data_IF_009415268756
#
_entry.id   IF_009415268756
#
_cell.length_a   1.000
_cell.length_b   1.000
_cell.length_c   1.000
_cell.angle_alpha   90.00
_cell.angle_beta   90.00
_cell.angle_gamma   90.00
#
_symmetry.space_group_name_H-M   'P 1'
#
loop_
_entity.id
_entity.type
_entity.pdbx_description
1 polymer ?
#
# COMPACT_ATOMS: atom_id res chain seq x y z
N UNK A 1 -1.57 -11.67 -19.66
CA UNK A 1 -2.00 -11.93 -18.40
C UNK A 1 -3.26 -10.67 -17.68
N UNK A 2 -3.99 -11.32 -17.79
CA UNK A 2 -5.65 -10.60 -17.74
C UNK A 2 -5.64 -10.19 -16.22
N UNK A 3 -5.36 -9.02 -16.18
CA UNK A 3 -5.65 -8.07 -14.11
C UNK A 3 -7.11 -8.38 -14.37
N UNK A 4 -7.68 -9.23 -13.50
CA UNK A 4 -8.76 -9.16 -12.50
C UNK A 4 -8.87 -8.21 -11.96
N UNK A 5 -9.99 -7.25 -12.10
CA UNK A 5 -10.31 -6.19 -10.93
C UNK A 5 -9.88 -6.24 -9.58
N UNK A 6 -10.40 -7.21 -8.93
CA UNK A 6 -10.04 -8.06 -7.73
C UNK A 6 -8.64 -7.67 -7.16
N UNK A 7 -7.79 -8.14 -8.10
CA UNK A 7 -6.06 -7.79 -7.62
C UNK A 7 -5.96 -6.54 -8.12
N UNK A 8 -6.66 -5.44 -8.94
CA UNK A 8 -5.84 -4.15 -9.01
C UNK A 8 -5.72 -3.49 -7.71
N UNK A 9 -6.60 -3.63 -6.36
CA UNK A 9 -7.05 -2.67 -5.58
C UNK A 9 -5.35 -3.11 -4.53
N UNK A 10 -4.51 -4.05 -4.84
CA UNK A 10 -3.55 -4.79 -4.08
C UNK A 10 -1.79 -4.66 -4.58
N UNK A 11 -2.23 -4.75 -6.28
CA UNK A 11 -0.80 -4.27 -6.91
C UNK A 11 -0.11 -2.72 -6.60
N UNK A 12 0.78 -3.32 -6.42
CA UNK A 12 1.87 -2.18 -6.40
C UNK A 12 1.77 -0.86 -7.62
N UNK A 13 1.86 0.23 -7.78
CA UNK A 13 2.17 1.04 -9.01
C UNK A 13 2.56 0.88 -9.83
N UNK A 14 3.91 -0.07 -9.59
CA UNK A 14 5.15 -0.21 -10.75
C UNK A 14 4.28 -1.43 -11.22
N UNK A 15 3.74 -2.48 -10.73
CA UNK A 15 3.54 -4.03 -11.02
C UNK A 15 2.48 -3.47 -12.52
N UNK A 16 1.71 -2.50 -12.18
CA UNK A 16 0.47 -2.09 -12.77
C UNK A 16 0.94 -1.08 -13.90
N UNK A 17 2.23 -0.47 -13.48
CA UNK A 17 2.61 -0.01 -15.03
C UNK A 17 3.91 -0.64 -15.58
N UNK A 18 3.75 -2.03 -15.50
CA UNK A 18 5.08 -3.31 -15.92
C UNK A 18 6.21 -2.48 -15.80
N UNK A 19 6.71 -2.15 -14.43
CA UNK A 19 7.79 -1.47 -14.52
C UNK A 19 9.06 -2.80 -14.00
N UNK A 20 9.82 -2.71 -13.42
CA UNK A 20 10.95 -3.14 -12.80
C UNK A 20 10.34 -3.52 -11.52
N UNK A 21 10.18 -4.92 -11.36
CA UNK A 21 9.48 -5.47 -10.00
C UNK A 21 10.76 -5.25 -9.30
N UNK A 22 10.33 -5.04 -7.85
CA UNK A 22 10.81 -5.00 -6.91
C UNK A 22 10.23 -6.05 -5.64
N UNK A 23 10.77 -6.61 -4.77
CA UNK A 23 10.50 -7.18 -3.43
C UNK A 23 9.73 -6.58 -2.48
N UNK A 24 10.08 -4.99 -2.41
CA UNK A 24 8.61 -4.02 -1.73
C UNK A 24 7.62 -4.18 -2.30
N UNK A 25 7.45 -4.85 -3.70
CA UNK A 25 6.29 -4.43 -4.04
C UNK A 25 5.22 -5.32 -3.33
N UNK A 26 5.65 -6.25 -2.54
CA UNK A 26 4.61 -7.04 -2.01
C UNK A 26 4.65 -6.38 -0.60
N UNK A 27 5.08 -5.66 -0.08
CA UNK A 27 4.98 -4.35 0.91
C UNK A 27 3.60 -3.78 0.68
N UNK A 28 3.59 -3.21 -0.63
CA UNK A 28 2.38 -2.46 -0.89
C UNK A 28 1.48 -3.03 -0.70
N UNK A 29 1.21 -4.51 -1.17
CA UNK A 29 -0.16 -5.72 -1.15
C UNK A 29 -0.11 -5.83 0.42
N UNK A 30 0.81 -5.68 0.96
CA UNK A 30 0.47 -6.38 2.38
C UNK A 30 -0.10 -4.97 3.43
N UNK A 31 0.42 -3.98 2.65
CA UNK A 31 -0.33 -2.48 3.14
C UNK A 31 -1.32 -2.30 2.71
N UNK A 32 -1.79 -2.54 1.52
CA UNK A 32 -3.55 -2.46 0.97
C UNK A 32 -4.21 -3.31 1.93
N UNK A 33 -3.55 -4.66 2.02
CA UNK A 33 -4.55 -5.72 3.31
C UNK A 33 -4.70 -5.49 4.65
N UNK A 34 -3.37 -4.52 4.79
CA UNK A 34 -3.29 -4.29 6.13
C UNK A 34 -4.63 -3.11 6.68
N UNK A 35 -4.68 -1.76 5.38
CA UNK A 35 -5.49 -1.02 5.48
C UNK A 35 -6.83 -1.47 5.61
N UNK A 36 -7.06 -2.45 4.53
CA UNK A 36 -7.91 -3.62 4.43
C UNK A 36 -8.88 -3.97 6.12
N UNK A 37 -7.89 -4.48 6.98
CA UNK A 37 -8.28 -5.08 7.74
C UNK A 37 -8.51 -4.20 8.60
N UNK A 38 -7.83 -2.84 8.64
CA UNK A 38 -7.94 -1.61 9.74
C UNK A 38 -9.86 -1.22 9.28
N UNK A 39 -10.02 -1.01 8.12
CA UNK A 39 -10.72 -0.08 7.74
C UNK A 39 -12.06 -0.39 6.89
N UNK A 40 -11.97 -1.86 7.08
CA UNK A 40 -12.89 -2.86 6.21
C UNK A 40 -13.22 -2.22 4.45
N UNK A 41 -12.50 -1.24 4.13
CA UNK A 41 -12.13 -1.04 2.17
C UNK A 41 -11.12 -1.18 2.03
N UNK A 42 -10.92 -0.87 0.61
CA UNK A 42 -9.60 -0.55 0.24
C UNK A 42 -9.14 0.43 -0.14
N UNK A 43 -7.21 0.93 0.12
CA UNK A 43 -7.17 2.39 -0.02
C UNK A 43 -7.13 2.85 -1.11
N UNK A 44 -7.10 2.30 -2.16
CA UNK A 44 -7.24 3.04 -3.55
C UNK A 44 -8.30 2.10 -4.75
N UNK A 45 -8.98 2.86 -5.45
CA UNK A 45 -10.50 2.13 -6.03
C UNK A 45 -9.48 1.39 -6.85
N UNK A 46 -10.67 0.19 -7.46
CA UNK A 46 -10.21 -0.53 -8.33
C UNK A 46 -10.59 -0.83 -9.32
N UNK A 47 -11.65 0.41 -9.93
CA UNK A 47 -12.90 0.09 -11.00
C UNK A 47 -12.01 0.23 -12.15
N UNK A 48 -10.59 1.55 -12.06
CA UNK A 48 -9.88 1.51 -13.63
C UNK A 48 -8.61 2.36 -13.35
N UNK A 49 -7.82 1.12 -13.86
CA UNK A 49 -6.14 1.58 -14.05
C UNK A 49 -6.20 2.81 -13.67
N UNK A 50 -6.43 3.61 -14.61
CA UNK A 50 -6.31 5.30 -14.51
C UNK A 50 -6.25 5.73 -13.35
N UNK A 51 -7.25 5.95 -12.71
CA UNK A 51 -7.98 6.23 -11.48
C UNK A 51 -6.88 5.60 -10.49
N UNK A 52 -6.80 4.20 -10.50
CA UNK A 52 -5.76 4.01 -9.45
C UNK A 52 -4.31 4.40 -9.36
N UNK A 53 -3.81 4.74 -10.72
CA UNK A 53 -2.45 4.79 -10.98
C UNK A 53 -2.55 6.42 -10.20
N UNK A 54 -3.54 7.45 -10.66
CA UNK A 54 -3.57 8.81 -10.13
C UNK A 54 -3.80 8.90 -8.47
N UNK A 55 -4.42 7.91 -7.63
CA UNK A 55 -5.16 7.93 -6.51
C UNK A 55 -3.96 7.01 -5.46
N UNK A 56 -2.47 6.38 -5.84
CA UNK A 56 -2.08 5.66 -5.56
C UNK A 56 -0.40 6.81 -5.30
N UNK A 57 -0.37 7.21 -6.42
CA UNK A 57 0.25 8.54 -6.60
C UNK A 57 -0.05 10.19 -5.83
N UNK A 58 -1.34 10.37 -5.63
CA UNK A 58 -1.57 11.64 -5.33
C UNK A 58 -2.61 11.65 -3.84
N UNK A 59 -3.25 10.91 -4.09
CA UNK A 59 -3.98 10.73 -2.68
C UNK A 59 -3.28 10.32 -1.57
N UNK A 60 -3.43 11.35 -0.59
CA UNK A 60 -2.91 10.98 0.67
C UNK A 60 -3.73 10.27 1.93
N UNK A 61 -3.10 9.11 2.36
CA UNK A 61 -4.02 8.23 2.79
C UNK A 61 -4.58 8.79 4.22
N UNK A 62 -5.83 9.17 4.51
CA UNK A 62 -6.30 9.77 5.34
C UNK A 62 -6.55 8.92 6.35
N UNK A 63 -6.03 9.03 8.08
CA UNK A 63 -6.33 7.90 8.80
C UNK A 63 -7.18 8.38 9.78
N UNK A 64 -8.64 8.00 10.41
CA UNK A 64 -8.86 8.29 11.12
C UNK A 64 -8.27 8.56 12.57
N UNK A 65 -7.65 9.14 13.37
CA UNK A 65 -6.96 9.32 14.66
C UNK A 65 -7.11 8.54 15.76
N UNK A 66 -8.79 8.63 16.12
CA UNK A 66 -8.96 7.63 16.64
C UNK A 66 -8.84 6.07 17.14
N UNK A 67 -8.77 5.58 15.57
CA UNK A 67 -8.90 4.27 15.03
C UNK A 67 -7.90 3.77 15.09
N UNK A 68 -6.74 4.41 15.17
CA UNK A 68 -4.58 3.27 15.25
C UNK A 68 -4.33 4.17 15.88
N UNK A 69 -2.82 3.53 16.76
CA UNK A 69 -1.88 4.76 16.89
C UNK A 69 -1.01 5.39 15.86
N UNK A 70 -0.42 6.59 16.27
CA UNK A 70 0.32 7.23 15.70
C UNK A 70 1.92 5.93 14.92
N UNK A 71 2.03 5.06 15.75
CA UNK A 71 3.25 4.18 14.94
C UNK A 71 2.26 3.30 13.92
N UNK A 72 1.22 3.00 14.11
CA UNK A 72 0.20 2.21 12.84
C UNK A 72 0.32 2.97 11.90
N UNK A 73 0.13 4.21 12.27
CA UNK A 73 -0.28 5.17 11.12
C UNK A 73 1.17 5.52 9.89
N UNK A 74 2.49 5.23 10.73
CA UNK A 74 3.54 5.97 10.41
C UNK A 74 3.76 4.65 9.65
N UNK A 75 3.46 3.79 10.10
CA UNK A 75 3.80 2.16 9.10
C UNK A 75 3.25 1.84 7.99
N UNK A 76 1.73 1.91 8.41
CA UNK A 76 1.03 2.23 6.97
C UNK A 76 1.20 2.79 5.96
N UNK A 77 1.29 4.12 5.86
CA UNK A 77 1.86 5.13 5.27
C UNK A 77 2.81 4.95 4.64
N UNK A 78 4.28 3.98 5.14
CA UNK A 78 5.61 3.77 4.87
C UNK A 78 5.30 2.38 4.16
N UNK A 79 4.06 1.71 4.50
CA UNK A 79 4.08 0.66 3.07
C UNK A 79 3.43 1.16 2.11
N UNK A 80 2.07 1.93 2.09
CA UNK A 80 1.76 2.25 0.79
C UNK A 80 2.17 3.64 0.24
N UNK A 81 3.62 3.96 0.25
CA UNK A 81 4.49 5.03 -0.63
C UNK A 81 4.51 4.35 -1.77
N UNK A 82 4.13 5.20 -2.65
CA UNK A 82 3.87 5.06 -3.82
C UNK A 82 5.68 4.98 -4.95
N UNK A 83 6.81 5.49 -4.48
CA UNK A 83 8.00 5.24 -4.95
C UNK A 83 8.41 4.07 -4.04
N UNK A 84 9.02 2.90 -5.11
CA UNK A 84 9.50 1.52 -4.03
C UNK A 84 10.76 1.94 -3.44
N UNK A 85 11.34 2.96 -4.18
CA UNK A 85 13.00 3.07 -3.51
C UNK A 85 13.05 4.10 -1.98
N UNK A 86 11.51 4.70 -1.51
CA UNK A 86 11.26 5.06 -0.38
C UNK A 86 10.46 4.40 0.36
N UNK A 87 10.17 3.03 -0.21
CA UNK A 87 8.67 2.18 0.39
C UNK A 87 9.75 1.80 1.65
N UNK A 88 8.89 1.52 2.55
CA UNK A 88 9.79 0.56 3.92
C UNK A 88 10.13 -0.98 3.36
N UNK A 89 11.46 -1.53 3.65
CA UNK A 89 11.62 -2.62 2.97
C UNK A 89 11.55 -3.56 4.37
N UNK A 90 11.87 -5.10 4.01
CA UNK A 90 11.53 -5.97 4.84
C UNK A 90 12.39 -5.81 6.23
N UNK A 91 13.71 -5.73 6.16
CA UNK A 91 14.57 -5.68 7.15
C UNK A 91 13.79 -4.21 8.43
N UNK A 92 13.42 -3.05 7.74
CA UNK A 92 12.80 -2.63 8.49
C UNK A 92 11.34 -2.72 9.45
N UNK A 93 10.37 -2.91 8.35
CA UNK A 93 9.22 -3.82 8.92
C UNK A 93 9.52 -4.16 9.61
N UNK A 94 10.39 -5.78 9.73
CA UNK A 94 10.73 -6.31 10.87
C UNK A 94 10.84 -6.14 11.80
N UNK A 95 11.38 -4.76 12.08
CA UNK A 95 11.90 -4.31 13.46
C UNK A 95 11.10 -3.61 13.85
N UNK A 96 10.24 -2.93 12.80
CA UNK A 96 8.88 -2.34 13.29
C UNK A 96 8.09 -3.32 14.26
N UNK A 97 7.91 -4.30 13.77
CA UNK A 97 6.74 -5.77 14.41
C UNK A 97 7.28 -5.84 15.71
N UNK A 98 8.77 -6.13 15.50
CA UNK A 98 9.59 -6.98 16.74
C UNK A 98 9.27 -5.56 17.95
N UNK A 99 9.24 -4.19 17.66
CA UNK A 99 9.58 -3.30 18.80
C UNK A 99 8.06 -2.86 18.89
N UNK A 100 6.81 -3.92 18.67
CA UNK A 100 5.54 -4.02 19.30
C UNK A 100 4.98 -4.68 20.29
#
# INVERSE_FOLDING_TARGET
MTLTIGMLGYMAPEVVQSKQYQNTADIFSLGCLFYLMIYGELPFSDKNHQIYLYETKNKKIIHNENTISQKTQFLLNSMLEYDQEKRIGWIDLYKYFDLM
#
